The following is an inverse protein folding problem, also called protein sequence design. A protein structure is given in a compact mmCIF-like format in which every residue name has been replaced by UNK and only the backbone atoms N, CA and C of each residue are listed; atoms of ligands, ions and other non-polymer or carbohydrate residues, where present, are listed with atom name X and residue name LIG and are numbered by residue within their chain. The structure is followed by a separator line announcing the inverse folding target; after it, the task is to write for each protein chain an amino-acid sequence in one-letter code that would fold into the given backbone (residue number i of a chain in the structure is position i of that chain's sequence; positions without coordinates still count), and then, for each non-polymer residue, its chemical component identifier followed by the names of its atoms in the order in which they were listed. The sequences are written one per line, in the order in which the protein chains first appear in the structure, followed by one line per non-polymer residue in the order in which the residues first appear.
data_IF_977860526224
#
_entry.id   IF_977860526224
#
_cell.length_a   1.000
_cell.length_b   1.000
_cell.length_c   1.000
_cell.angle_alpha   90.00
_cell.angle_beta   90.00
_cell.angle_gamma   90.00
#
_symmetry.space_group_name_H-M   'P 1'
#
loop_
_entity.id
_entity.type
_entity.pdbx_description
1 polymer ?
#
# COMPACT_ATOMS: atom_id res chain seq x y z
N UNK A 1 22.79 1.14 33.93
CA UNK A 1 23.15 0.29 32.63
C UNK A 1 22.54 1.32 31.21
N UNK A 2 23.34 1.89 30.92
CA UNK A 2 23.35 2.86 29.52
C UNK A 2 22.86 1.97 28.91
N UNK A 3 21.28 2.45 28.37
CA UNK A 3 21.42 1.23 26.84
C UNK A 3 22.06 1.68 25.59
N UNK A 4 23.08 0.56 25.56
CA UNK A 4 24.23 1.26 24.30
C UNK A 4 23.68 1.03 22.92
N UNK A 5 23.26 2.40 22.59
CA UNK A 5 22.81 3.09 21.22
C UNK A 5 24.15 2.16 20.43
N UNK A 6 23.59 0.68 20.08
CA UNK A 6 24.41 0.11 18.98
C UNK A 6 23.38 0.25 17.38
N UNK A 7 22.98 1.46 17.69
CA UNK A 7 22.26 1.27 16.01
C UNK A 7 23.20 1.88 14.80
N UNK A 8 23.33 1.11 13.95
CA UNK A 8 24.44 2.26 12.70
C UNK A 8 23.47 3.55 12.50
N UNK A 9 24.47 4.79 12.39
CA UNK A 9 24.18 6.20 12.75
C UNK A 9 23.03 6.70 11.41
N UNK A 10 23.07 5.52 10.30
CA UNK A 10 22.27 5.96 9.51
C UNK A 10 21.02 5.50 9.48
N UNK A 11 20.34 4.86 10.95
CA UNK A 11 19.22 4.80 11.27
C UNK A 11 18.47 5.56 12.17
N UNK A 12 19.30 6.58 12.87
CA UNK A 12 19.04 8.06 13.20
C UNK A 12 18.51 8.86 12.33
N UNK A 13 18.76 8.64 10.82
CA UNK A 13 18.52 9.37 9.81
C UNK A 13 16.96 9.10 8.88
N UNK A 14 16.87 7.73 9.60
CA UNK A 14 15.50 7.09 8.70
C UNK A 14 14.24 7.16 9.54
N UNK A 15 14.86 7.10 11.23
CA UNK A 15 14.05 6.91 12.04
C UNK A 15 14.39 7.36 13.85
N UNK A 16 13.67 7.28 14.46
CA UNK A 16 13.66 7.43 15.98
C UNK A 16 13.33 6.59 16.62
N UNK A 17 13.90 6.28 18.26
CA UNK A 17 13.08 5.58 19.25
C UNK A 17 12.16 6.35 19.86
N UNK A 18 10.88 5.77 19.96
CA UNK A 18 9.87 6.13 20.83
C UNK A 18 10.06 6.27 22.55
N UNK A 19 9.09 6.47 23.03
CA UNK A 19 9.24 6.53 24.98
C UNK A 19 9.18 5.23 25.15
N UNK A 20 9.17 4.24 24.13
CA UNK A 20 8.95 2.38 24.71
C UNK A 20 10.09 1.94 24.30
N UNK A 21 11.41 2.62 23.67
CA UNK A 21 12.12 2.34 23.19
C UNK A 21 12.51 2.01 21.36
N UNK A 22 10.84 1.84 21.03
CA UNK A 22 10.91 1.26 19.38
C UNK A 22 11.05 1.80 18.59
N UNK A 23 11.66 1.76 16.99
CA UNK A 23 11.92 2.23 16.11
C UNK A 23 10.88 2.29 15.48
N UNK A 24 10.65 3.86 14.96
CA UNK A 24 9.87 4.73 14.69
C UNK A 24 10.24 5.13 13.38
N UNK A 25 9.41 5.52 12.18
CA UNK A 25 10.10 6.40 10.66
C UNK A 25 10.14 7.79 11.11
N UNK A 26 10.99 8.37 10.80
CA UNK A 26 11.23 9.72 10.83
C UNK A 26 10.74 10.92 10.24
N UNK A 27 10.31 9.96 8.26
CA UNK A 27 9.79 10.79 7.38
C UNK A 27 8.46 11.73 8.02
N UNK A 28 8.18 13.24 7.36
CA UNK A 28 7.08 14.03 7.73
C UNK A 28 6.10 13.41 6.94
N UNK A 29 5.55 13.44 7.68
CA UNK A 29 3.67 12.99 6.45
C UNK A 29 3.70 11.40 7.04
N UNK A 30 4.75 10.59 7.31
CA UNK A 30 4.73 9.38 7.21
C UNK A 30 3.44 9.17 8.28
N UNK A 31 2.33 8.37 7.54
CA UNK A 31 1.45 7.84 8.59
C UNK A 31 1.07 6.71 8.92
N UNK A 32 2.26 5.69 9.15
CA UNK A 32 2.61 4.81 9.74
C UNK A 32 2.76 4.24 11.01
N UNK A 33 2.01 3.50 11.71
CA UNK A 33 2.12 3.30 13.08
C UNK A 33 2.83 2.00 13.22
N UNK A 34 3.56 2.02 12.32
CA UNK A 34 4.41 0.46 12.32
C UNK A 34 5.83 0.98 13.32
N UNK A 35 5.81 -0.26 13.84
CA UNK A 35 7.58 -0.88 14.82
C UNK A 35 7.88 -1.40 14.26
N UNK A 36 9.60 -1.10 14.06
CA UNK A 36 10.37 -1.57 13.04
C UNK A 36 11.55 -2.21 14.30
N UNK A 37 11.60 -3.61 14.55
CA UNK A 37 11.99 -4.49 15.15
C UNK A 37 13.46 -4.76 14.64
N UNK A 38 13.51 -4.24 13.09
CA UNK A 38 14.99 -4.38 12.48
C UNK A 38 15.37 -3.48 11.61
N UNK A 39 16.52 -2.92 11.67
CA UNK A 39 17.23 -2.11 10.85
C UNK A 39 16.78 -1.93 9.56
N UNK A 40 16.85 -3.51 8.70
CA UNK A 40 16.72 -3.97 7.59
C UNK A 40 15.23 -3.43 6.95
N UNK A 41 14.15 -3.70 7.89
CA UNK A 41 12.84 -2.95 7.62
C UNK A 41 12.46 -1.95 7.74
N UNK A 42 13.02 -1.08 8.76
CA UNK A 42 13.33 0.61 8.78
C UNK A 42 13.44 1.23 7.45
N UNK A 43 14.90 0.53 6.66
CA UNK A 43 15.26 0.96 5.70
C UNK A 43 14.73 0.64 4.40
N UNK A 44 14.08 -0.01 4.08
CA UNK A 44 12.94 -0.72 3.25
C UNK A 44 11.81 0.78 3.27
N UNK A 45 11.48 0.27 4.22
CA UNK A 45 10.04 1.64 4.68
C UNK A 45 10.48 2.54 4.11
N UNK A 46 11.70 3.41 4.78
CA UNK A 46 12.03 4.94 4.60
C UNK A 46 12.53 4.89 3.01
N UNK A 47 13.00 3.76 2.30
CA UNK A 47 13.27 4.16 0.47
C UNK A 47 11.83 4.14 0.38
N UNK A 48 10.34 3.49 0.85
CA UNK A 48 9.09 3.32 0.20
C UNK A 48 8.39 5.16 0.38
N UNK A 49 9.87 5.99 0.97
CA UNK A 49 8.40 7.52 0.84
C UNK A 49 9.28 7.73 -0.08
N UNK A 50 10.72 7.78 -0.98
CA UNK A 50 10.88 8.27 -1.84
C UNK A 50 10.25 7.78 -3.64
N UNK A 51 9.02 8.75 -3.34
CA UNK A 51 8.32 8.67 -4.25
C UNK A 51 8.49 9.76 -5.26
N UNK A 52 9.55 9.00 -6.74
CA UNK A 52 9.57 9.56 -7.68
C UNK A 52 8.62 9.51 -8.80
N UNK A 53 7.58 8.51 -8.64
CA UNK A 53 6.56 8.39 -9.84
C UNK A 53 5.31 8.81 -9.39
N UNK A 54 4.85 9.66 -10.33
CA UNK A 54 3.34 9.88 -10.21
C UNK A 54 2.25 9.84 -11.59
N UNK A 55 1.16 9.47 -10.88
CA UNK A 55 -0.05 9.40 -11.86
C UNK A 55 -0.51 11.09 -12.53
N UNK A 56 -0.04 10.96 -13.97
CA UNK A 56 -0.47 12.48 -14.33
C UNK A 56 -1.96 11.91 -14.80
N UNK A 57 -2.76 11.50 -15.10
CA UNK A 57 -4.37 11.50 -14.92
C UNK A 57 -5.09 11.88 -14.44
N UNK A 58 -5.77 12.55 -14.81
CA UNK A 58 -6.79 13.96 -14.47
C UNK A 58 -7.87 13.40 -13.53
N UNK A 59 -8.14 12.33 -13.65
CA UNK A 59 -9.56 11.65 -13.23
C UNK A 59 -9.03 10.50 -12.15
N UNK A 60 -7.20 10.59 -11.67
CA UNK A 60 -7.22 9.57 -11.12
C UNK A 60 -7.36 9.88 -9.63
N UNK A 61 -8.21 9.10 -8.72
CA UNK A 61 -8.41 9.14 -7.63
C UNK A 61 -6.79 8.84 -6.60
N UNK A 62 -5.94 8.48 -7.02
CA UNK A 62 -4.68 8.48 -7.05
C UNK A 62 -3.31 9.23 -7.55
N UNK A 63 -4.10 10.50 -8.43
CA UNK A 63 -3.09 11.23 -9.02
C UNK A 63 -2.59 12.21 -7.74
N UNK A 64 -1.29 12.44 -7.94
CA UNK A 64 -0.62 13.15 -6.45
C UNK A 64 -0.28 11.76 -5.51
N UNK A 65 -0.71 10.66 -5.06
CA UNK A 65 0.05 9.57 -5.10
C UNK A 65 0.92 8.98 -5.36
N UNK A 66 2.34 9.08 -4.93
CA UNK A 66 3.54 8.99 -5.65
C UNK A 66 4.08 7.71 -4.72
N UNK A 67 4.50 6.63 -6.20
CA UNK A 67 5.14 5.13 -6.22
C UNK A 67 6.30 5.44 -5.85
N UNK A 68 6.83 4.18 -4.96
CA UNK A 68 8.27 4.53 -4.41
C UNK A 68 9.07 3.40 -6.01
N UNK A 69 8.32 2.42 -6.46
CA UNK A 69 8.90 1.74 -7.55
C UNK A 69 8.12 2.02 -9.11
N UNK A 70 9.02 2.11 -9.65
CA UNK A 70 8.82 2.11 -11.34
C UNK A 70 7.99 0.79 -11.25
N UNK A 71 7.93 -0.22 -10.41
CA UNK A 71 7.53 -1.65 -11.25
C UNK A 71 5.35 -1.16 -10.89
N UNK A 72 5.61 -0.37 -9.52
CA UNK A 72 3.92 -0.09 -8.61
C UNK A 72 3.74 0.76 -9.45
N UNK A 73 3.88 2.11 -10.25
CA UNK A 73 3.92 2.81 -11.13
C UNK A 73 3.19 2.05 -12.00
N UNK A 74 4.21 1.42 -12.91
CA UNK A 74 3.79 0.56 -14.35
C UNK A 74 2.43 -0.56 -13.78
N UNK A 75 2.57 -0.88 -12.79
CA UNK A 75 0.99 -1.61 -12.26
C UNK A 75 -0.11 -0.74 -12.22
N UNK A 76 -0.16 0.45 -12.36
CA UNK A 76 -1.15 1.24 -11.68
C UNK A 76 -1.56 1.92 -12.68
N UNK A 77 -0.45 2.28 -13.99
CA UNK A 77 -0.51 2.60 -14.83
C UNK A 77 -1.46 1.50 -15.80
N UNK A 78 -1.07 0.79 -15.78
CA UNK A 78 -2.07 -0.62 -16.52
C UNK A 78 -3.67 -0.45 -15.78
N UNK A 79 -3.65 0.09 -14.87
CA UNK A 79 -5.41 0.38 -14.59
C UNK A 79 -6.14 1.43 -14.78
N UNK A 80 -5.53 1.91 -15.39
CA UNK A 80 -6.44 3.59 -16.52
C UNK A 80 -6.06 2.49 -18.02
N UNK A 81 -5.58 1.50 -18.16
CA UNK A 81 -5.87 0.73 -19.88
C UNK A 81 -6.62 -0.86 -19.14
N UNK A 82 -7.70 -0.49 -19.01
CA UNK A 82 -7.69 -1.99 -18.54
C UNK A 82 -8.32 -2.95 -20.13
N UNK A 83 -7.31 -3.96 -20.14
CA UNK A 83 -7.29 -4.08 -21.39
C UNK A 83 -7.95 -5.99 -21.77
N UNK A 84 -7.54 -6.51 -20.04
CA UNK A 84 -8.06 -7.82 -20.07
C UNK A 84 -9.36 -8.12 -20.13
N UNK A 85 -9.63 -8.55 -21.25
CA UNK A 85 -11.37 -8.76 -21.22
C UNK A 85 -11.77 -10.32 -20.17
N UNK A 86 -12.93 -10.31 -19.87
CA UNK A 86 -13.35 -11.62 -19.26
C UNK A 86 -13.29 -12.56 -20.17
N UNK A 87 -12.94 -13.62 -20.39
CA UNK A 87 -12.71 -14.70 -21.36
C UNK A 87 -14.18 -15.64 -21.11
N UNK A 88 -15.16 -15.07 -20.32
CA UNK A 88 -16.38 -15.92 -20.59
C UNK A 88 -17.49 -15.32 -21.40
N UNK A 89 -18.09 -16.52 -21.87
CA UNK A 89 -19.26 -16.09 -23.77
C UNK A 89 -20.36 -14.74 -22.94
N UNK A 90 -20.94 -14.67 -21.36
CA UNK A 90 -21.96 -13.56 -21.44
C UNK A 90 -21.38 -12.65 -20.39
N UNK A 91 -20.03 -12.35 -20.19
CA UNK A 91 -18.64 -11.17 -19.71
C UNK A 91 -18.54 -10.22 -20.43
N UNK A 92 -19.02 -9.13 -20.31
CA UNK A 92 -18.60 -7.75 -20.95
C UNK A 92 -17.24 -6.95 -20.34
N UNK A 93 -17.07 -7.77 -18.84
CA UNK A 93 -16.28 -7.02 -17.90
C UNK A 93 -14.79 -6.83 -18.51
N UNK A 94 -13.98 -5.78 -18.42
CA UNK A 94 -13.07 -5.10 -18.54
C UNK A 94 -11.97 -4.98 -17.30
N UNK A 95 -11.25 -6.44 -16.85
CA UNK A 95 -10.14 -5.76 -16.18
C UNK A 95 -8.80 -5.25 -16.37
N UNK A 96 -8.33 -4.09 -15.29
CA UNK A 96 -7.10 -3.74 -14.96
C UNK A 96 -5.92 -4.80 -15.22
N UNK A 97 -5.98 -6.11 -14.52
CA UNK A 97 -5.31 -7.00 -14.62
C UNK A 97 -5.85 -8.76 -14.61
N UNK A 98 -5.41 -9.76 -15.17
CA UNK A 98 -5.71 -11.03 -15.06
C UNK A 98 -6.11 -11.78 -13.64
N UNK A 99 -4.96 -11.26 -12.64
CA UNK A 99 -5.48 -11.45 -11.14
C UNK A 99 -6.55 -11.10 -10.41
N UNK A 100 -7.05 -10.16 -11.16
CA UNK A 100 -8.48 -8.92 -10.52
C UNK A 100 -9.77 -9.72 -10.94
N UNK A 101 -9.42 -11.05 -11.99
CA UNK A 101 -10.79 -11.86 -12.47
C UNK A 101 -10.45 -12.55 -11.45
N UNK A 102 -11.04 -12.90 -10.20
CA UNK A 102 -12.00 -13.11 -9.10
C UNK A 102 -12.88 -13.83 -10.02
N UNK A 103 -12.66 -15.86 -9.38
CA UNK A 103 -13.69 -16.05 -10.52
C UNK A 103 -15.24 -15.68 -10.32
N UNK A 104 -16.50 -15.46 -10.69
CA UNK A 104 -17.89 -15.53 -10.06
C UNK A 104 -18.13 -16.30 -8.90
N UNK A 105 -16.98 -16.80 -8.61
CA UNK A 105 -18.04 -17.64 -6.92
C UNK A 105 -16.96 -16.94 -5.72
N UNK A 106 -17.43 -15.73 -5.32
CA UNK A 106 -18.70 -16.07 -4.37
C UNK A 106 -19.24 -15.04 -3.63
N UNK A 107 -20.49 -15.37 -3.47
CA UNK A 107 -21.34 -14.43 -2.41
C UNK A 107 -22.25 -13.46 -2.94
N UNK A 108 -23.12 -13.18 -3.07
CA UNK A 108 -24.79 -12.70 -2.51
C UNK A 108 -24.20 -10.80 -1.96
N UNK A 109 -25.44 -10.21 -2.57
CA UNK A 109 -26.10 -8.92 -2.00
C UNK A 109 -25.69 -8.91 -0.28
N UNK A 110 -24.85 -8.02 0.15
CA UNK A 110 -24.85 -7.93 1.47
C UNK A 110 -25.66 -7.09 1.79
N UNK A 111 -27.42 -7.24 1.81
CA UNK A 111 -28.04 -5.88 2.23
C UNK A 111 -28.91 -7.20 3.63
N UNK A 112 -28.22 -6.44 4.87
CA UNK A 112 -28.38 -6.04 5.81
C UNK A 112 -29.73 -5.75 6.71
N UNK A 113 -31.12 -6.56 6.84
CA UNK A 113 -32.31 -5.81 7.41
C UNK A 113 -32.57 -6.94 8.52
N UNK A 114 -32.26 -6.14 9.64
CA UNK A 114 -33.40 -6.44 10.82
C UNK A 114 -33.65 -8.08 11.56
N UNK A 115 -33.65 -8.14 12.51
CA UNK A 115 -34.05 -9.10 13.34
C UNK A 115 -35.26 -8.22 13.92
N UNK A 116 -36.17 -8.95 14.04
CA UNK A 116 -37.40 -8.17 14.73
C UNK A 116 -38.06 -9.64 15.54
N UNK A 117 -37.70 -9.73 16.72
CA UNK A 117 -38.50 -10.51 17.87
C UNK A 117 -39.76 -10.81 17.99
N UNK A 118 -40.41 -12.05 17.88
CA UNK A 118 -41.49 -12.15 18.63
C UNK A 118 -41.73 -13.49 19.01
#
# INVERSE_FOLDING_TARGET
MEPENWGPADLHQMGYLDVSGNWRCRYSGCCSSRVFLRACDLRKHFRGHAKYFFCTEKRCQQAGVGFATRKDFQRHMGSHKPAVRCMHPDCDRIFSRKDNMSSKQDLEPTTQKMQAQY
#
